data_IF_029804239874
#
_entry.id   IF_029804239874
#
_cell.length_a   1.000
_cell.length_b   1.000
_cell.length_c   1.000
_cell.angle_alpha   90.00
_cell.angle_beta   90.00
_cell.angle_gamma   90.00
#
_symmetry.space_group_name_H-M   'P 1'
#
loop_
_entity.id
_entity.type
_entity.pdbx_description
1 polymer ?
#
# COMPACT_ATOMS: atom_id res chain seq x y z
N UNK A 1 -6.88 2.07 -9.21
CA UNK A 1 -7.39 2.79 -7.95
C UNK A 1 -6.55 4.41 -7.89
N UNK A 2 -6.64 5.31 -7.98
CA UNK A 2 -6.16 6.26 -7.86
C UNK A 2 -5.17 6.85 -6.81
N UNK A 3 -4.12 6.92 -6.37
CA UNK A 3 -3.26 7.29 -5.62
C UNK A 3 -3.55 8.25 -4.55
N UNK A 4 -4.01 9.69 -5.15
CA UNK A 4 -4.92 10.59 -4.49
C UNK A 4 -5.90 9.97 -3.33
N UNK A 5 -6.67 9.03 -4.10
CA UNK A 5 -7.57 8.38 -3.19
C UNK A 5 -7.27 7.82 -1.95
N UNK A 6 -6.28 7.19 -2.19
CA UNK A 6 -5.64 6.19 -1.02
C UNK A 6 -4.77 7.34 0.00
N UNK A 7 -4.44 8.25 -0.52
CA UNK A 7 -3.72 9.28 0.38
C UNK A 7 -5.06 9.79 0.98
N UNK A 8 -5.50 10.23 0.10
CA UNK A 8 -7.04 10.64 1.11
C UNK A 8 -7.91 10.12 1.81
N UNK A 9 -7.73 8.72 1.66
CA UNK A 9 -8.23 7.67 2.92
C UNK A 9 -7.46 7.79 4.45
N UNK A 10 -6.57 7.61 3.71
CA UNK A 10 -5.27 7.82 5.07
C UNK A 10 -5.35 9.11 5.70
N UNK A 11 -5.91 10.31 5.02
CA UNK A 11 -6.12 11.47 5.52
C UNK A 11 -7.78 10.85 6.66
N UNK A 12 -8.21 10.37 6.01
CA UNK A 12 -9.97 10.61 6.83
C UNK A 12 -9.57 9.47 8.15
N UNK A 13 -8.33 8.44 7.71
CA UNK A 13 -8.44 7.91 9.51
C UNK A 13 -7.44 8.17 10.09
N UNK A 14 -7.15 9.60 10.27
CA UNK A 14 -5.70 9.73 10.69
C UNK A 14 -4.60 9.18 10.71
N UNK A 15 -4.40 8.62 9.40
CA UNK A 15 -2.68 7.76 9.33
C UNK A 15 -1.89 8.78 8.99
N UNK A 16 -2.16 10.17 8.25
CA UNK A 16 -1.30 10.93 8.06
C UNK A 16 -0.35 10.98 8.95
N UNK A 17 -0.79 11.26 10.37
CA UNK A 17 0.09 12.21 11.45
C UNK A 17 0.54 10.88 12.16
N UNK A 18 0.40 9.87 11.92
CA UNK A 18 1.44 8.56 12.08
C UNK A 18 2.81 8.22 11.97
N UNK A 19 3.74 8.71 11.97
CA UNK A 19 5.08 8.75 11.34
C UNK A 19 6.11 8.09 12.40
N UNK A 20 5.47 7.63 13.85
CA UNK A 20 5.77 6.82 14.18
C UNK A 20 6.51 5.08 13.66
N UNK A 21 7.70 4.83 13.68
CA UNK A 21 7.29 3.20 13.85
C UNK A 21 7.20 2.12 14.35
N UNK A 22 6.47 2.35 15.67
CA UNK A 22 5.37 1.49 15.83
C UNK A 22 3.96 1.51 15.77
N UNK A 23 3.75 2.45 14.91
CA UNK A 23 2.24 2.91 14.86
C UNK A 23 1.92 1.56 13.90
N UNK A 24 0.79 0.95 14.64
CA UNK A 24 0.32 -0.34 13.44
C UNK A 24 -1.67 -0.34 13.62
N UNK A 25 -1.59 -0.98 12.84
CA UNK A 25 -3.34 -0.95 12.71
C UNK A 25 -3.56 -2.76 12.95
N UNK A 26 -4.82 -3.44 13.52
CA UNK A 26 -5.18 -4.89 13.19
C UNK A 26 -5.84 -4.96 12.01
N UNK A 27 -5.94 -6.40 11.49
CA UNK A 27 -6.74 -6.78 10.77
C UNK A 27 -8.16 -6.37 10.75
N UNK A 28 -8.70 -6.23 11.51
CA UNK A 28 -10.00 -5.24 11.50
C UNK A 28 -10.05 -4.12 10.90
N UNK A 29 -9.16 -3.22 11.43
CA UNK A 29 -9.08 -1.79 11.10
C UNK A 29 -8.38 -1.15 10.15
N UNK A 30 -7.64 -2.44 9.46
CA UNK A 30 -7.01 -2.81 7.88
C UNK A 30 -8.36 -3.21 7.37
N UNK A 31 -8.99 -3.86 7.47
CA UNK A 31 -10.24 -4.19 6.47
C UNK A 31 -11.31 -2.66 6.26
N UNK A 32 -11.68 -2.44 7.76
CA UNK A 32 -11.61 -0.99 7.55
C UNK A 32 -11.29 -0.10 6.52
N UNK A 33 -10.28 -0.14 6.56
CA UNK A 33 -9.36 1.24 5.81
C UNK A 33 -9.45 0.61 4.14
N UNK A 34 -9.48 -0.62 3.88
CA UNK A 34 -9.72 -1.02 2.50
C UNK A 34 -11.12 -1.06 2.11
N UNK A 35 -12.03 -0.96 3.32
CA UNK A 35 -13.55 -1.11 2.31
C UNK A 35 -13.58 0.07 1.77
N UNK A 36 -13.04 1.28 2.81
CA UNK A 36 -13.45 2.47 2.61
C UNK A 36 -12.72 2.88 1.05
N UNK A 37 -10.73 2.62 1.12
CA UNK A 37 -10.29 2.60 -0.36
C UNK A 37 -11.74 2.10 -1.44
N UNK A 38 -12.01 0.79 -1.57
CA UNK A 38 -12.53 0.03 -2.26
C UNK A 38 -14.09 0.94 -2.50
N UNK A 39 -14.83 1.41 -1.31
CA UNK A 39 -16.00 2.23 -2.14
C UNK A 39 -15.89 3.30 -3.01
N UNK A 40 -14.55 3.74 -3.19
CA UNK A 40 -14.29 4.50 -4.58
C UNK A 40 -14.62 4.39 -5.92
N UNK A 41 -14.18 2.92 -5.81
CA UNK A 41 -13.93 2.82 -7.54
C UNK A 41 -15.72 2.59 -7.96
N UNK A 42 -15.38 3.03 -9.03
CA UNK A 42 -16.95 3.10 -9.39
C UNK A 42 -17.40 1.79 -9.63
N UNK A 43 -18.87 1.44 -9.47
CA UNK A 43 -19.76 0.26 -9.58
C UNK A 43 -19.55 -0.20 -11.34
N UNK A 44 -19.66 0.79 -12.38
CA UNK A 44 -19.56 0.74 -13.81
C UNK A 44 -18.37 -0.01 -14.13
N UNK A 45 -17.39 -0.06 -13.79
CA UNK A 45 -15.59 -0.66 -14.31
C UNK A 45 -15.71 -2.34 -14.02
N UNK A 46 -17.22 -2.12 -12.97
CA UNK A 46 -16.81 -4.04 -12.62
C UNK A 46 -17.89 -4.85 -14.02
N UNK A 47 -18.78 -4.08 -14.76
CA UNK A 47 -19.99 -4.69 -15.16
C UNK A 47 -19.47 -4.92 -16.91
N UNK A 48 -18.56 -5.39 -17.00
CA UNK A 48 -18.06 -5.73 -18.37
C UNK A 48 -18.37 -7.36 -18.45
N UNK A 49 -18.47 -8.06 -17.35
CA UNK A 49 -19.09 -9.52 -18.05
C UNK A 49 -20.42 -10.47 -17.03
N UNK A 50 -21.11 -9.24 -17.85
CA UNK A 50 -23.13 -10.35 -17.32
C UNK A 50 -23.95 -9.42 -18.61
N UNK A 51 -24.15 -10.39 -19.33
CA UNK A 51 -25.26 -10.65 -19.94
C UNK A 51 -26.74 -10.36 -19.39
N UNK A 52 -26.98 -9.51 -19.81
CA UNK A 52 -28.51 -9.25 -20.22
C UNK A 52 -29.40 -9.86 -18.79
N UNK A 53 -30.24 -8.73 -18.30
CA UNK A 53 -31.29 -9.45 -17.57
C UNK A 53 -31.68 -7.51 -16.95
N UNK A 54 -32.53 -6.31 -17.73
CA UNK A 54 -32.79 -5.10 -17.41
C UNK A 54 -33.54 -5.03 -16.12
N UNK A 55 -34.08 -5.70 -14.79
CA UNK A 55 -34.67 -5.29 -14.09
C UNK A 55 -34.34 -5.46 -12.23
N UNK A 56 -33.04 -5.55 -12.06
CA UNK A 56 -32.90 -5.66 -10.70
C UNK A 56 -31.46 -4.71 -10.48
N UNK A 57 -32.00 -3.47 -9.64
CA UNK A 57 -31.02 -2.31 -9.01
C UNK A 57 -29.48 -2.94 -9.08
N UNK A 58 -28.98 -2.38 -10.29
CA UNK A 58 -27.40 -2.48 -10.18
C UNK A 58 -26.43 -2.63 -9.40
N UNK A 59 -26.98 -1.76 -8.17
CA UNK A 59 -26.12 -1.53 -6.94
C UNK A 59 -25.93 -2.37 -5.82
N UNK A 60 -26.53 -3.98 -5.57
CA UNK A 60 -26.71 -4.40 -4.96
C UNK A 60 -25.39 -5.94 -5.31
N UNK A 61 -25.68 -6.23 -6.63
CA UNK A 61 -24.86 -7.28 -7.01
C UNK A 61 -23.27 -6.76 -6.87
N UNK A 62 -23.11 -5.52 -6.85
CA UNK A 62 -21.53 -5.15 -6.84
C UNK A 62 -20.69 -5.07 -5.45
N UNK A 63 -21.81 -4.66 -4.10
CA UNK A 63 -21.33 -4.93 -3.22
C UNK A 63 -20.32 -6.40 -2.55
N UNK A 64 -20.80 -7.59 -2.89
CA UNK A 64 -20.15 -8.59 -2.36
C UNK A 64 -18.84 -8.96 -3.16
N UNK A 65 -18.51 -8.60 -4.21
CA UNK A 65 -17.51 -8.36 -5.25
C UNK A 65 -16.32 -7.67 -4.35
N UNK A 66 -16.51 -6.35 -4.20
CA UNK A 66 -16.17 -5.10 -3.19
C UNK A 66 -15.05 -6.18 -1.82
N UNK A 67 -16.48 -6.25 -1.21
CA UNK A 67 -16.00 -6.93 0.25
C UNK A 67 -14.89 -8.31 -0.15
N UNK A 68 -15.26 -9.04 -1.40
CA UNK A 68 -14.01 -10.42 -1.42
C UNK A 68 -12.69 -9.55 -2.03
N UNK A 69 -12.95 -8.36 -2.83
CA UNK A 69 -11.61 -8.13 -3.30
C UNK A 69 -11.29 -7.34 -1.54
N UNK A 70 -11.34 -7.08 -0.65
CA UNK A 70 -10.99 -5.75 0.16
C UNK A 70 -10.28 -7.55 1.11
N UNK A 71 -11.00 -8.60 1.16
CA UNK A 71 -10.73 -9.38 2.07
C UNK A 71 -9.31 -10.55 1.19
N UNK A 72 -9.43 -10.36 -0.15
CA UNK A 72 -8.30 -11.28 -0.86
C UNK A 72 -6.89 -9.75 -0.30
N UNK A 73 -7.23 -8.78 -0.90
CA UNK A 73 -5.88 -7.50 -0.67
C UNK A 73 -5.92 -7.84 1.13
N UNK A 74 -6.56 -7.84 1.80
CA UNK A 74 -6.01 -7.90 3.44
C UNK A 74 -5.56 -9.25 3.48
N UNK A 75 -5.88 -10.37 3.32
CA UNK A 75 -4.77 -11.75 3.10
C UNK A 75 -3.49 -11.29 2.65
N UNK A 76 -3.32 -10.89 1.17
CA UNK A 76 -2.23 -10.95 0.95
C UNK A 76 -1.12 -9.80 1.62
N UNK A 77 -1.73 -8.60 2.09
CA UNK A 77 -1.16 -7.84 2.97
C UNK A 77 -0.90 -8.33 4.37
N UNK A 78 -1.00 -9.27 5.05
CA UNK A 78 -1.11 -10.25 5.60
C UNK A 78 0.20 -10.94 5.76
N UNK A 79 0.15 -11.55 4.65
CA UNK A 79 1.35 -13.16 4.08
C UNK A 79 2.61 -11.69 3.69
N UNK A 80 2.74 -10.62 3.20
CA UNK A 80 3.55 -9.57 2.86
C UNK A 80 4.38 -9.02 3.61
N UNK A 81 3.56 -8.33 4.53
CA UNK A 81 3.65 -7.57 5.75
C UNK A 81 3.93 -8.25 7.31
N UNK A 82 2.76 -8.82 7.76
CA UNK A 82 2.61 -9.49 8.75
C UNK A 82 4.05 -10.31 8.75
N UNK A 83 4.66 -10.90 9.15
CA UNK A 83 5.66 -12.20 8.94
C UNK A 83 5.98 -13.13 9.62
N UNK A 84 5.87 -12.12 11.23
CA UNK A 84 5.74 -12.55 12.48
C UNK A 84 4.35 -13.08 12.98
N UNK A 85 3.39 -12.99 12.44
CA UNK A 85 1.98 -13.75 12.30
C UNK A 85 1.48 -12.36 13.78
N UNK A 86 1.66 -11.47 14.20
CA UNK A 86 1.35 -10.54 15.30
C UNK A 86 -0.35 -10.35 15.05
N UNK A 87 -0.74 -10.68 13.39
CA UNK A 87 -2.33 -9.91 13.82
C UNK A 87 -2.16 -8.42 13.47
N UNK A 88 -1.18 -7.65 13.45
CA UNK A 88 -1.22 -6.18 13.04
C UNK A 88 0.02 -5.99 11.74
N UNK A 89 -0.37 -4.60 10.96
CA UNK A 89 0.53 -4.18 9.94
C UNK A 89 1.21 -2.88 10.65
N UNK A 90 2.47 -2.86 10.26
CA UNK A 90 2.54 -1.01 10.17
C UNK A 90 2.49 -0.15 9.52
N UNK A 91 1.56 1.00 9.92
CA UNK A 91 1.15 2.58 9.15
C UNK A 91 2.18 2.32 8.14
N UNK A 92 3.14 2.79 8.24
CA UNK A 92 4.50 2.88 6.97
C UNK A 92 4.14 1.60 6.05
N UNK A 93 4.24 0.51 6.59
CA UNK A 93 4.11 -0.70 5.72
C UNK A 93 3.18 -0.61 4.97
N UNK A 94 1.89 -0.42 4.90
CA UNK A 94 0.28 -0.11 4.39
C UNK A 94 0.42 1.23 3.31
N UNK A 95 0.98 2.08 4.25
CA UNK A 95 0.87 3.49 3.63
C UNK A 95 1.86 3.09 1.87
N UNK A 96 2.94 2.67 2.13
CA UNK A 96 4.04 2.34 1.63
C UNK A 96 3.05 1.18 0.24
N UNK A 97 2.89 0.50 0.73
CA UNK A 97 2.26 -1.06 0.01
C UNK A 97 0.85 -0.59 -0.80
N UNK A 98 0.41 -0.07 -0.28
CA UNK A 98 -0.98 0.58 -0.99
C UNK A 98 -0.89 2.18 -1.32
N UNK A 99 0.55 2.49 -1.62
CA UNK A 99 0.66 3.47 -2.56
C UNK A 99 1.25 3.04 -3.96
N UNK A 100 2.18 2.14 -3.40
CA UNK A 100 2.62 1.56 -4.37
C UNK A 100 2.12 0.40 -5.31
N UNK A 101 0.72 -0.25 -5.25
CA UNK A 101 -0.54 -0.85 -5.85
C UNK A 101 -0.96 -0.26 -6.88
N UNK A 102 -1.27 1.46 -6.64
CA UNK A 102 -2.09 1.91 -7.26
C UNK A 102 -1.85 2.42 -8.78
N UNK A 103 -2.91 2.81 -9.58
CA UNK A 103 -2.66 2.62 -10.69
C UNK A 103 -2.49 4.37 -10.97
N UNK A 104 -1.40 4.71 -10.66
CA UNK A 104 -0.36 5.93 -10.83
C UNK A 104 0.91 5.89 -11.70
N UNK A 105 1.77 7.14 -12.42
CA UNK A 105 2.25 7.49 -12.83
C UNK A 105 3.88 6.80 -11.63
N UNK A 106 4.79 6.26 -11.98
CA UNK A 106 5.97 6.05 -10.89
C UNK A 106 6.70 7.40 -10.53
N UNK A 107 6.40 8.47 -11.04
CA UNK A 107 7.05 9.39 -10.54
C UNK A 107 6.18 10.00 -9.19
N UNK A 108 4.72 9.80 -9.44
CA UNK A 108 3.97 10.22 -8.69
C UNK A 108 3.89 9.63 -7.23
N UNK A 109 3.90 8.61 -7.64
CA UNK A 109 4.12 7.85 -6.46
C UNK A 109 5.70 7.32 -5.70
N UNK A 110 6.64 7.97 -6.31
CA UNK A 110 7.61 8.52 -5.57
C UNK A 110 7.96 9.83 -4.97
N UNK A 111 7.40 10.79 -5.91
CA UNK A 111 6.91 11.98 -4.99
C UNK A 111 6.09 11.72 -3.77
N UNK A 112 5.15 11.14 -3.88
CA UNK A 112 4.37 10.72 -2.47
C UNK A 112 5.30 9.87 -1.34
N UNK A 113 5.88 8.90 -1.60
CA UNK A 113 6.70 8.32 -0.81
C UNK A 113 7.95 8.90 -0.24
N UNK A 114 8.41 9.77 -0.92
CA UNK A 114 9.54 10.79 -0.85
C UNK A 114 8.83 11.69 0.38
N UNK A 115 7.66 12.10 0.77
CA UNK A 115 6.99 12.94 1.54
C UNK A 115 6.52 12.17 2.40
N UNK A 116 6.92 10.54 2.90
CA UNK A 116 6.99 10.23 3.86
C UNK A 116 8.28 10.10 4.90
N UNK A 117 9.45 10.15 3.80
CA UNK A 117 11.00 9.80 4.34
C UNK A 117 11.41 10.66 4.40
N UNK A 118 11.10 12.37 4.26
CA UNK A 118 11.65 13.26 4.10
C UNK A 118 11.20 14.17 5.67
N UNK A 119 12.03 15.12 5.79
CA UNK A 119 12.05 16.07 6.94
C UNK A 119 11.22 17.35 6.59
N UNK A 120 10.82 18.39 6.91
CA UNK A 120 10.00 19.74 6.99
C UNK A 120 10.75 20.33 6.03
N UNK A 121 12.20 20.07 5.81
CA UNK A 121 13.14 21.57 4.82
C UNK A 121 13.39 20.42 3.55
N UNK A 122 12.40 19.35 3.57
CA UNK A 122 12.77 18.68 2.04
C UNK A 122 14.22 17.41 2.52
N UNK A 123 14.60 17.19 3.38
CA UNK A 123 15.99 16.53 3.30
C UNK A 123 14.91 14.67 3.61
N UNK A 124 15.86 13.97 2.73
CA UNK A 124 15.43 12.72 2.86
C UNK A 124 16.45 11.91 4.27
N UNK A 125 15.46 11.64 5.01
CA UNK A 125 16.25 11.04 6.22
C UNK A 125 16.62 9.94 5.93
N UNK A 126 17.80 9.21 6.48
CA UNK A 126 18.78 7.86 5.87
C UNK A 126 17.94 6.44 6.53
N UNK A 127 17.43 7.15 7.86
CA UNK A 127 16.68 5.81 8.33
C UNK A 127 15.40 5.33 7.97
N UNK A 128 14.54 6.58 7.51
CA UNK A 128 13.63 6.64 6.86
C UNK A 128 13.27 5.86 5.57
N UNK A 129 14.60 5.93 4.98
CA UNK A 129 15.14 5.32 3.60
C UNK A 129 15.05 4.12 3.83
N UNK A 130 15.76 3.39 4.69
CA UNK A 130 16.00 2.52 5.27
C UNK A 130 15.20 1.55 5.50
N UNK A 131 14.28 2.26 6.58
CA UNK A 131 13.13 1.23 6.97
C UNK A 131 11.89 1.38 5.04
N UNK A 132 11.52 1.73 4.25
CA UNK A 132 11.48 1.97 3.41
C UNK A 132 11.88 1.24 2.66
N UNK A 133 12.56 0.58 2.29
CA UNK A 133 13.29 -0.20 1.29
C UNK A 133 12.72 -1.80 2.06
N UNK A 134 13.21 -1.96 3.04
CA UNK A 134 12.93 -2.77 3.71
C UNK A 134 11.47 -2.93 3.56
N UNK A 135 10.81 -2.33 3.93
CA UNK A 135 9.09 -2.53 3.64
C UNK A 135 8.83 -3.03 2.20
N UNK A 136 9.42 -1.91 1.43
CA UNK A 136 8.81 -1.59 -0.01
C UNK A 136 9.30 -3.33 -0.91
N UNK A 137 10.68 -3.73 -0.67
CA UNK A 137 11.03 -4.96 -0.67
C UNK A 137 9.91 -6.54 -0.33
N UNK A 138 9.40 -6.22 0.55
CA UNK A 138 8.45 -7.50 1.28
C UNK A 138 7.88 -7.52 0.09
N UNK A 139 7.07 -6.66 -1.14
CA UNK A 139 6.45 -7.11 -2.12
C UNK A 139 6.50 -8.12 -2.91
N UNK A 140 8.22 -7.57 -3.70
CA UNK A 140 8.16 -9.08 -4.34
C UNK A 140 8.50 -9.82 -3.79
N UNK A 141 9.34 -9.86 -2.88
CA UNK A 141 9.26 -11.31 -1.64
C UNK A 141 8.08 -12.21 -1.69
N UNK A 142 7.16 -11.10 -1.43
CA UNK A 142 6.10 -11.65 -1.88
C UNK A 142 5.27 -12.52 -2.74
N UNK A 143 5.60 -12.48 -3.85
CA UNK A 143 5.50 -12.86 -4.99
C UNK A 143 6.18 -13.82 -5.65
N UNK A 144 7.20 -14.41 -4.78
CA UNK A 144 8.18 -15.40 -5.03
C UNK A 144 9.53 -14.49 -5.64
N UNK A 145 9.92 -13.20 -5.97
CA UNK A 145 10.64 -12.34 -6.82
C UNK A 145 12.10 -12.35 -5.73
N UNK A 146 12.29 -12.65 -4.00
CA UNK A 146 12.67 -12.19 -3.39
C UNK A 146 14.55 -12.92 -3.98
N UNK A 147 14.60 -13.51 -4.62
CA UNK A 147 16.26 -13.29 -5.32
C UNK A 147 16.70 -12.48 -6.22
N UNK A 148 16.20 -11.86 -6.75
CA UNK A 148 16.00 -11.08 -7.22
C UNK A 148 15.81 -9.03 -6.57
N UNK A 149 14.88 -9.38 -5.99
CA UNK A 149 14.83 -8.09 -5.47
C UNK A 149 14.55 -8.60 -3.63
N UNK A 150 15.61 -8.16 -3.05
CA UNK A 150 15.99 -8.15 -1.39
C UNK A 150 16.75 -6.89 -0.51
N UNK A 151 16.53 -6.99 0.12
CA UNK A 151 17.33 -5.86 1.00
C UNK A 151 18.11 -6.10 0.90
N UNK A 152 19.23 -5.06 1.00
CA UNK A 152 20.84 -5.13 1.84
C UNK A 152 21.02 -3.71 2.06
N UNK A 153 21.84 -3.78 3.64
CA UNK A 153 22.16 -2.52 3.47
C UNK A 153 23.27 -1.90 2.88
N UNK A 154 24.18 -2.31 2.05
CA UNK A 154 24.78 -1.90 1.14
C UNK A 154 24.19 -1.18 0.04
N UNK A 155 22.61 -2.00 -0.52
CA UNK A 155 22.23 -0.99 -1.42
C UNK A 155 21.53 0.01 -1.03
N UNK A 156 21.21 0.34 0.38
CA UNK A 156 20.98 1.44 0.50
C UNK A 156 21.53 2.51 0.90
N UNK A 157 23.00 2.09 1.39
CA UNK A 157 24.31 2.92 1.49
C UNK A 157 24.67 3.45 0.03
N UNK A 158 24.56 2.85 -1.11
CA UNK A 158 24.82 3.13 -2.30
C UNK A 158 23.70 3.75 -2.58
N UNK A 159 22.35 3.73 -2.88
CA UNK A 159 21.56 4.45 -3.30
C UNK A 159 21.25 5.92 -2.72
N UNK A 160 21.71 5.78 -1.48
CA UNK A 160 21.68 7.14 -0.69
C UNK A 160 22.95 8.12 -0.62
N UNK A 161 24.22 7.56 -1.21
CA UNK A 161 25.15 7.90 -1.08
C UNK A 161 25.48 8.80 -2.73
N UNK A 162 25.01 8.34 -3.56
CA UNK A 162 25.41 7.93 -5.36
C UNK A 162 26.54 7.25 -5.36
N UNK A 163 27.25 6.83 -4.79
CA UNK A 163 28.71 6.02 -4.95
C UNK A 163 28.47 4.21 -4.93
N UNK A 164 28.37 3.76 -6.17
CA UNK A 164 29.18 2.57 -5.96
C UNK A 164 30.09 1.54 -5.96
N UNK A 165 30.32 1.57 -4.93
CA UNK A 165 31.63 0.31 -4.54
C UNK A 165 31.86 -0.90 -5.48
N UNK A 166 32.76 -0.10 -6.42
CA UNK A 166 33.09 -1.58 -7.44
C UNK A 166 33.82 -2.16 -6.98
#
# INVERSE_FOLDING_TARGET
MDLWRVVETFREFGLHQLNDPQASLDYGSTFRLLSRIYSHIPTTNMNANTTNDETTSSNAINRPAIIIAAEILLGWLGYALDLCATGRLSVTGLKITLSTLTNARPADKFRYHFTLLSDPSGALIFSKFEAYLQDLLKLPISVFEGTNFYYTPQASQTMFTGVCFS
#
